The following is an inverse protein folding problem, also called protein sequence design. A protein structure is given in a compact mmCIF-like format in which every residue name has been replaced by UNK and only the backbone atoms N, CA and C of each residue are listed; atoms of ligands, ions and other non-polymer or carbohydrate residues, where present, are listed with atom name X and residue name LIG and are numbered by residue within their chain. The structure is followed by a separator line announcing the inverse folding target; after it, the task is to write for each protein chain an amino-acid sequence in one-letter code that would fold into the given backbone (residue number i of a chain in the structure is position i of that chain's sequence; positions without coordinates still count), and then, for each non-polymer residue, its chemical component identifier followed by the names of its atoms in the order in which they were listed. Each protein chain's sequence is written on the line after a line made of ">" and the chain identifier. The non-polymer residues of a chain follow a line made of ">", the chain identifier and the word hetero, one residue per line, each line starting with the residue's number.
data_IF_979026245795
#
_entry.id   IF_979026245795
#
_cell.length_a   1.000
_cell.length_b   1.000
_cell.length_c   1.000
_cell.angle_alpha   90.00
_cell.angle_beta   90.00
_cell.angle_gamma   90.00
#
_symmetry.space_group_name_H-M   'P 1'
#
loop_
_entity.id
_entity.type
_entity.pdbx_description
1 polymer ?
#
# COMPACT_ATOMS: atom_id res chain seq x y z
N UNK A 1 -16.32 4.13 -40.86
CA UNK A 1 -16.97 5.18 -39.97
C UNK A 1 -16.67 5.11 -38.70
N UNK A 2 -15.56 5.57 -38.10
CA UNK A 2 -15.51 5.62 -36.46
C UNK A 2 -16.34 5.78 -35.41
N UNK A 3 -16.82 4.93 -34.85
CA UNK A 3 -17.85 4.98 -34.07
C UNK A 3 -16.89 6.00 -32.85
N UNK A 4 -17.13 7.28 -32.64
CA UNK A 4 -17.02 7.70 -31.23
C UNK A 4 -17.36 8.00 -30.19
N UNK A 5 -17.25 6.60 -29.43
CA UNK A 5 -17.50 6.46 -28.05
C UNK A 5 -17.53 7.55 -27.42
N UNK A 6 -18.89 8.57 -27.09
CA UNK A 6 -18.82 9.67 -26.74
C UNK A 6 -18.71 9.74 -25.16
N UNK A 7 -17.37 9.45 -24.87
CA UNK A 7 -17.00 9.10 -23.24
C UNK A 7 -17.71 10.15 -22.31
N UNK A 8 -18.76 9.72 -21.71
CA UNK A 8 -19.30 10.93 -20.48
C UNK A 8 -18.20 11.48 -19.08
N UNK A 9 -18.03 12.69 -19.48
CA UNK A 9 -17.21 13.62 -18.21
C UNK A 9 -16.71 12.79 -16.55
N UNK A 10 -18.19 12.13 -16.21
CA UNK A 10 -17.98 11.58 -15.59
C UNK A 10 -16.67 9.95 -15.17
N UNK A 11 -16.62 9.32 -16.35
CA UNK A 11 -15.84 8.63 -16.27
C UNK A 11 -14.42 9.39 -16.90
N UNK A 12 -14.40 10.38 -17.49
CA UNK A 12 -12.98 10.97 -17.62
C UNK A 12 -12.17 11.20 -15.80
N UNK A 13 -12.97 11.96 -15.23
CA UNK A 13 -12.51 11.89 -13.95
C UNK A 13 -11.92 10.63 -12.97
N UNK A 14 -12.62 9.69 -13.04
CA UNK A 14 -12.71 8.21 -12.78
C UNK A 14 -11.46 7.82 -12.83
N UNK A 15 -10.93 7.67 -14.28
CA UNK A 15 -9.76 7.38 -15.02
C UNK A 15 -8.61 8.23 -14.62
N UNK A 16 -8.76 9.65 -14.63
CA UNK A 16 -7.80 10.51 -13.62
C UNK A 16 -7.32 9.91 -12.33
N UNK A 17 -8.06 9.33 -11.72
CA UNK A 17 -8.12 9.14 -9.85
C UNK A 17 -7.65 7.86 -10.11
N UNK A 18 -8.10 6.85 -11.03
CA UNK A 18 -7.27 5.62 -11.13
C UNK A 18 -5.48 5.99 -11.81
N UNK A 19 -5.10 6.87 -12.62
CA UNK A 19 -4.18 6.96 -13.16
C UNK A 19 -2.70 7.42 -12.26
N UNK A 20 -3.67 8.44 -11.29
CA UNK A 20 -3.24 8.95 -10.03
C UNK A 20 -2.68 7.83 -8.49
N UNK A 21 -3.39 6.91 -8.84
CA UNK A 21 -3.42 5.94 -7.86
C UNK A 21 -2.30 4.99 -8.63
N UNK A 22 -2.61 4.73 -9.55
CA UNK A 22 -1.22 3.60 -10.03
C UNK A 22 -0.11 3.79 -10.10
N UNK A 23 0.34 5.54 -10.73
CA UNK A 23 1.50 5.90 -10.70
C UNK A 23 2.02 6.34 -9.36
N UNK A 24 1.11 6.15 -8.11
CA UNK A 24 1.44 6.29 -6.59
C UNK A 24 1.66 5.07 -6.00
N UNK A 25 0.84 3.64 -6.39
CA UNK A 25 1.61 2.59 -5.85
C UNK A 25 2.90 1.97 -7.10
N UNK A 26 2.94 2.68 -8.17
CA UNK A 26 4.54 2.23 -9.17
C UNK A 26 5.80 3.28 -7.84
N UNK A 27 5.47 4.20 -7.61
CA UNK A 27 6.50 5.08 -7.02
C UNK A 27 6.68 4.76 -5.56
N UNK A 28 5.77 3.71 -4.96
CA UNK A 28 5.58 3.46 -3.36
C UNK A 28 5.49 2.22 -3.10
N UNK A 29 5.21 1.32 -4.29
CA UNK A 29 5.30 -0.10 -4.17
C UNK A 29 6.13 -1.17 -3.08
N UNK A 30 7.70 -0.67 -3.72
CA UNK A 30 9.06 -1.21 -3.42
C UNK A 30 9.43 -0.62 -1.93
N UNK A 31 9.07 0.53 -1.87
CA UNK A 31 9.68 0.97 -0.66
C UNK A 31 8.58 0.47 0.77
N UNK A 32 7.37 0.51 0.43
CA UNK A 32 6.82 0.21 1.28
C UNK A 32 6.97 -1.39 1.72
N UNK A 33 7.22 -2.39 0.73
CA UNK A 33 7.16 -3.62 0.60
C UNK A 33 8.91 -4.00 1.34
N UNK A 34 9.43 -3.61 1.48
CA UNK A 34 10.91 -3.28 1.79
C UNK A 34 10.55 -3.13 3.16
N UNK A 35 10.15 -2.08 3.55
CA UNK A 35 9.53 -2.04 4.92
C UNK A 35 9.14 -2.66 5.48
N UNK A 36 7.87 -2.91 5.20
CA UNK A 36 7.16 -4.46 6.11
C UNK A 36 7.71 -5.79 6.21
N UNK A 37 8.53 -5.86 4.96
CA UNK A 37 9.94 -7.22 4.93
C UNK A 37 10.51 -6.88 6.08
N UNK A 38 11.43 -5.64 6.26
CA UNK A 38 12.59 -5.54 7.27
C UNK A 38 11.66 -5.52 8.74
N UNK A 39 10.05 -5.37 8.81
CA UNK A 39 9.43 -5.30 10.22
C UNK A 39 8.96 -7.01 10.24
N UNK A 40 8.67 -8.16 9.49
CA UNK A 40 8.04 -9.09 9.15
C UNK A 40 8.85 -9.85 9.11
N UNK A 41 9.94 -9.87 8.30
CA UNK A 41 10.99 -11.05 7.68
C UNK A 41 10.24 -12.56 7.00
N UNK A 42 8.98 -12.11 6.64
CA UNK A 42 8.25 -12.99 5.81
C UNK A 42 7.63 -12.31 4.63
N UNK A 43 7.62 -12.93 3.73
CA UNK A 43 7.23 -12.51 2.05
C UNK A 43 5.90 -12.11 2.36
N UNK A 44 4.84 -13.29 2.75
CA UNK A 44 3.55 -13.36 2.51
C UNK A 44 3.13 -12.71 3.65
N UNK A 45 3.56 -12.19 4.62
CA UNK A 45 3.49 -10.65 5.88
C UNK A 45 3.47 -9.65 4.78
N UNK A 46 4.66 -9.70 4.63
CA UNK A 46 4.98 -8.33 3.67
C UNK A 46 4.18 -7.45 2.54
N UNK A 47 4.02 -8.72 1.92
CA UNK A 47 2.50 -8.01 0.47
C UNK A 47 1.45 -7.92 1.47
N UNK A 48 0.85 -8.74 2.42
CA UNK A 48 -0.31 -8.33 2.87
C UNK A 48 -0.24 -7.26 3.99
N UNK A 49 0.63 -6.72 4.18
CA UNK A 49 0.56 -5.61 5.04
C UNK A 49 0.50 -4.37 3.84
N UNK A 50 1.41 -4.81 2.52
CA UNK A 50 1.76 -3.58 1.54
C UNK A 50 -0.06 -3.28 0.98
N UNK A 51 -0.04 -4.93 0.48
CA UNK A 51 -1.78 -4.68 0.18
C UNK A 51 -2.53 -3.77 0.65
N UNK A 52 -2.10 -4.27 2.68
CA UNK A 52 -3.63 -3.32 2.95
C UNK A 52 -3.26 -2.05 3.31
N UNK A 53 -2.21 -1.20 3.60
CA UNK A 53 -1.56 0.16 3.41
C UNK A 53 -2.51 0.20 2.10
N UNK A 54 -1.92 0.30 0.78
CA UNK A 54 -2.64 0.95 -0.31
C UNK A 54 -3.92 0.56 -0.80
N UNK A 55 -4.87 -0.19 0.19
CA UNK A 55 -6.23 -0.55 0.29
C UNK A 55 -7.04 0.57 1.22
N UNK A 56 -6.12 0.47 2.25
CA UNK A 56 -6.92 2.00 3.53
C UNK A 56 -6.72 3.27 2.28
N UNK A 57 -5.23 3.56 1.44
CA UNK A 57 -5.42 4.53 0.88
C UNK A 57 -6.16 4.64 0.01
N UNK A 58 -6.73 3.68 -0.91
CA UNK A 58 -7.73 4.04 -2.07
C UNK A 58 -8.97 4.51 -1.38
N UNK A 59 -8.99 3.93 -0.05
CA UNK A 59 -10.16 4.14 0.54
C UNK A 59 -10.38 5.26 1.37
N UNK A 60 -9.38 5.66 1.91
CA UNK A 60 -9.31 6.97 2.56
C UNK A 60 -8.12 8.14 1.96
N UNK A 61 -7.60 8.27 1.78
CA UNK A 61 -6.40 8.58 0.76
C UNK A 61 -7.13 10.17 -0.31
N UNK A 62 -8.08 10.13 0.03
CA UNK A 62 -8.81 11.32 -0.20
C UNK A 62 -8.91 12.44 1.13
N UNK A 63 -8.82 12.04 1.80
CA UNK A 63 -8.69 12.97 3.17
C UNK A 63 -7.34 13.56 3.14
N UNK A 64 -6.10 13.01 2.73
CA UNK A 64 -4.47 13.48 2.36
C UNK A 64 -4.80 15.00 1.53
N UNK A 65 -4.47 15.97 1.95
CA UNK A 65 -4.82 17.15 1.43
C UNK A 65 -3.58 16.98 0.73
N UNK A 66 -1.91 16.45 1.48
CA UNK A 66 -0.57 17.11 0.31
C UNK A 66 -0.15 15.67 0.02
N UNK A 67 0.04 16.03 -1.31
CA UNK A 67 0.82 14.79 -1.79
C UNK A 67 1.77 14.44 -1.64
N UNK A 68 2.70 15.58 -0.72
CA UNK A 68 3.73 15.54 -0.29
C UNK A 68 3.99 14.66 0.98
N UNK A 69 2.86 14.67 1.77
CA UNK A 69 2.50 13.64 3.30
C UNK A 69 2.32 12.51 2.96
N UNK A 70 1.26 12.26 1.76
CA UNK A 70 1.10 10.72 1.22
C UNK A 70 2.28 9.35 2.07
N UNK A 71 3.59 9.78 1.53
CA UNK A 71 4.76 8.93 1.79
C UNK A 71 4.75 8.67 3.26
N UNK A 72 4.50 9.35 4.03
CA UNK A 72 4.32 9.84 5.42
C UNK A 72 3.04 9.04 5.78
N UNK A 73 2.02 9.41 5.45
CA UNK A 73 0.70 8.34 5.24
C UNK A 73 1.02 6.86 5.67
N UNK A 74 1.50 6.42 3.90
CA UNK A 74 1.67 5.05 3.88
C UNK A 74 2.54 4.41 4.64
N UNK A 75 3.58 5.15 4.98
CA UNK A 75 4.72 4.00 6.48
C UNK A 75 4.31 4.17 7.46
N UNK A 76 2.97 5.49 7.78
CA UNK A 76 2.19 5.44 9.35
C UNK A 76 1.42 4.35 9.74
N UNK A 77 0.51 4.15 8.21
CA UNK A 77 -0.85 3.64 8.23
C UNK A 77 0.16 2.06 8.06
N UNK A 78 0.95 1.73 7.48
CA UNK A 78 1.41 0.06 7.45
C UNK A 78 1.93 -0.07 8.93
N UNK A 79 2.55 0.63 9.60
CA UNK A 79 3.34 0.44 11.09
C UNK A 79 2.41 0.46 11.93
N UNK A 80 1.29 1.00 11.79
CA UNK A 80 0.30 0.85 12.72
C UNK A 80 -1.04 -0.19 11.75
N UNK A 81 -0.71 -1.23 11.12
CA UNK A 81 -1.23 -2.53 10.69
C UNK A 81 -0.28 -3.29 11.27
N UNK A 82 0.59 -3.44 11.12
CA UNK A 82 2.08 -4.26 11.66
C UNK A 82 1.61 -4.50 13.29
N UNK A 83 1.37 -3.39 14.06
CA UNK A 83 1.50 -2.98 15.65
C UNK A 83 0.10 -3.50 15.83
N UNK A 84 -1.34 -3.81 15.12
CA UNK A 84 -2.35 -4.50 15.29
C UNK A 84 -2.30 -5.85 14.99
N UNK A 85 -1.82 -6.11 14.01
CA UNK A 85 -1.56 -7.95 13.86
C UNK A 85 -0.27 -8.18 15.12
N UNK A 86 0.61 -7.61 15.55
CA UNK A 86 1.68 -7.99 16.45
C UNK A 86 0.35 -8.38 17.62
N UNK A 87 -0.12 -7.50 18.28
CA UNK A 87 -1.12 -7.22 19.43
C UNK A 87 -2.43 -8.37 19.24
N UNK A 88 -2.83 -8.90 18.17
CA UNK A 88 -3.65 -10.22 18.02
C UNK A 88 -3.19 -11.46 17.74
N UNK A 89 -1.55 -11.38 18.15
CA UNK A 89 -1.61 -12.91 18.27
C UNK A 89 -0.78 -12.72 19.82
N UNK A 90 -2.17 -13.28 20.91
CA UNK A 90 -1.50 -13.94 22.40
C UNK A 90 -0.49 -14.89 21.79
N UNK A 91 0.70 -14.31 22.42
CA UNK A 91 1.26 -15.80 23.15
C UNK A 91 1.96 -16.58 22.08
N UNK A 92 2.72 -16.35 21.28
CA UNK A 92 3.73 -17.24 20.21
C UNK A 92 5.09 -16.74 19.71
N UNK A 93 5.94 -16.57 20.08
CA UNK A 93 7.38 -16.38 20.19
C UNK A 93 7.31 -16.12 18.48
N UNK A 94 8.39 -15.09 17.90
CA UNK A 94 8.69 -14.90 16.79
C UNK A 94 8.96 -16.17 15.54
N UNK A 95 8.55 -16.76 15.14
CA UNK A 95 8.91 -17.58 13.56
C UNK A 95 9.81 -16.37 13.08
N UNK A 96 11.05 -16.17 13.00
CA UNK A 96 12.01 -16.07 12.42
C UNK A 96 12.97 -17.42 12.39
N UNK A 97 13.23 -17.74 11.08
CA UNK A 97 13.83 -16.96 9.93
C UNK A 97 13.69 -17.21 8.46
N UNK A 98 13.20 -16.65 7.63
CA UNK A 98 13.17 -16.65 6.14
C UNK A 98 15.05 -15.86 6.48
N UNK A 99 15.92 -17.43 6.33
CA UNK A 99 17.58 -17.03 5.78
C UNK A 99 17.13 -16.25 4.40
N UNK A 100 17.70 -15.40 4.21
CA UNK A 100 17.72 -15.24 2.64
C UNK A 100 18.72 -13.54 2.77
N UNK A 101 19.94 -13.61 2.38
CA UNK A 101 20.75 -12.60 2.76
C UNK A 101 20.02 -11.04 2.01
N UNK A 102 20.05 -9.99 2.48
CA UNK A 102 20.82 -8.82 1.89
C UNK A 102 21.52 -9.39 1.28
N UNK A 103 21.76 -9.34 -0.42
CA UNK A 103 22.92 -8.68 -1.27
C UNK A 103 22.68 -7.17 -1.58
#
# INVERSE_FOLDING_TARGET
>A
MTLAVKIPAHTATLMDRINEFEALVRSHADRLYRFAWCLTGAEDWACDLTQRAFHRYAAKGHEVRDPQCVSAWLFTTLHREFLRQQQRRPGHAGGKPSDQKCQ
#
